data_IF_369569782271
#
_entry.id   IF_369569782271
#
_cell.length_a   1.000
_cell.length_b   1.000
_cell.length_c   1.000
_cell.angle_alpha   90.00
_cell.angle_beta   90.00
_cell.angle_gamma   90.00
#
_symmetry.space_group_name_H-M   'P 1'
#
loop_
_entity.id
_entity.type
_entity.pdbx_description
1 polymer ?
#
# COMPACT_ATOMS: atom_id res chain seq x y z
N UNK A 1 15.16 -8.61 6.26
CA UNK A 1 15.83 -9.16 7.36
C UNK A 1 14.99 -8.08 8.65
N UNK A 2 14.95 -7.11 8.60
CA UNK A 2 14.45 -6.02 9.71
C UNK A 2 12.67 -6.57 10.29
N UNK A 3 11.54 -6.77 9.97
CA UNK A 3 10.64 -6.97 10.14
C UNK A 3 10.42 -8.64 11.23
N UNK A 4 11.39 -9.54 10.57
CA UNK A 4 11.70 -10.24 11.31
C UNK A 4 12.23 -10.71 12.70
N UNK A 5 12.90 -9.66 12.78
CA UNK A 5 14.08 -9.62 14.07
C UNK A 5 13.18 -8.95 14.99
N UNK A 6 12.26 -8.92 15.11
CA UNK A 6 11.52 -8.63 16.79
C UNK A 6 11.08 -9.53 17.39
N UNK A 7 11.14 -9.10 18.59
CA UNK A 7 10.85 -10.48 19.68
C UNK A 7 9.37 -10.69 19.56
N UNK A 8 9.44 -11.93 19.91
CA UNK A 8 7.93 -12.95 19.77
C UNK A 8 6.83 -12.65 20.32
N UNK A 9 7.53 -11.46 21.32
CA UNK A 9 6.06 -10.56 22.07
C UNK A 9 5.14 -9.17 21.08
N UNK A 10 5.96 -8.70 19.96
CA UNK A 10 5.36 -7.52 19.47
C UNK A 10 4.25 -8.85 18.48
N UNK A 11 3.30 -8.09 18.48
CA UNK A 11 2.03 -9.10 17.56
C UNK A 11 1.20 -8.30 16.59
N UNK A 12 2.04 -6.65 16.76
CA UNK A 12 1.79 -5.68 14.97
C UNK A 12 2.54 -5.31 14.74
N UNK A 13 2.83 -5.47 13.46
CA UNK A 13 4.49 -4.72 12.61
C UNK A 13 3.85 -3.61 11.23
N UNK A 14 4.47 -2.93 11.28
CA UNK A 14 4.50 -2.04 10.15
C UNK A 14 5.96 -1.91 9.91
N UNK A 15 6.14 -1.39 8.93
CA UNK A 15 7.37 -0.03 8.49
C UNK A 15 6.97 1.31 7.92
N UNK A 16 7.87 2.04 8.07
CA UNK A 16 7.56 3.69 7.72
C UNK A 16 9.04 3.88 6.90
N UNK A 17 8.63 4.84 5.92
CA UNK A 17 9.92 5.17 5.56
C UNK A 17 10.12 6.27 6.35
N UNK A 18 11.44 6.75 6.18
CA UNK A 18 12.33 7.57 7.38
C UNK A 18 12.08 8.88 7.10
N UNK A 19 11.53 9.72 6.28
CA UNK A 19 10.62 10.70 5.87
C UNK A 19 9.48 11.11 6.14
N UNK A 20 8.60 9.38 6.23
CA UNK A 20 7.05 9.34 6.23
C UNK A 20 6.82 9.70 7.98
N UNK A 21 5.40 10.38 7.61
CA UNK A 21 5.22 10.37 9.25
C UNK A 21 3.78 9.60 9.49
N UNK A 22 3.56 9.38 11.26
CA UNK A 22 1.93 8.64 11.18
C UNK A 22 1.60 10.16 11.89
N UNK A 23 0.14 10.01 11.63
CA UNK A 23 -0.86 10.97 12.15
C UNK A 23 -1.02 10.86 13.79
N UNK A 24 -1.18 12.11 14.42
CA UNK A 24 -1.39 11.96 15.94
C UNK A 24 -2.70 11.35 15.95
N UNK A 25 -2.57 9.65 17.13
CA UNK A 25 -3.88 8.71 17.83
C UNK A 25 -3.79 7.69 16.79
N UNK A 26 -3.02 7.59 15.42
CA UNK A 26 -3.48 6.54 14.17
C UNK A 26 -3.04 5.47 14.53
N UNK A 27 -1.70 4.93 15.49
CA UNK A 27 -1.25 4.15 15.97
C UNK A 27 -2.27 3.35 17.53
N UNK A 28 -2.78 4.14 17.92
CA UNK A 28 -3.41 3.51 18.62
C UNK A 28 -5.00 3.15 18.14
N UNK A 29 -5.60 4.08 17.34
CA UNK A 29 -7.02 4.06 16.83
C UNK A 29 -6.67 2.45 15.83
N UNK A 30 -5.37 2.06 15.28
CA UNK A 30 -4.77 1.30 14.61
C UNK A 30 -4.97 -0.30 15.41
N UNK A 31 -4.04 -0.11 16.54
CA UNK A 31 -4.41 -1.03 17.48
C UNK A 31 -5.37 -1.56 17.81
N UNK A 32 -6.48 -0.54 18.58
CA UNK A 32 -8.25 -1.13 18.78
C UNK A 32 -8.75 -1.21 17.94
N UNK A 33 -8.69 -1.63 16.44
CA UNK A 33 -9.40 -1.83 15.53
C UNK A 33 -9.00 -3.29 15.16
N UNK A 34 -7.56 -3.77 15.15
CA UNK A 34 -6.98 -5.09 15.14
C UNK A 34 -7.36 -5.94 16.38
N UNK A 35 -6.82 -5.50 17.84
CA UNK A 35 -7.64 -5.93 18.74
C UNK A 35 -8.83 -6.05 19.37
N UNK A 36 -9.62 -5.47 18.62
CA UNK A 36 -11.16 -5.47 18.84
C UNK A 36 -11.53 -7.19 17.89
N UNK A 37 -10.75 -7.48 16.95
CA UNK A 37 -11.38 -8.63 15.65
C UNK A 37 -10.08 -9.43 15.17
N UNK A 38 -9.99 -10.87 16.20
CA UNK A 38 -8.91 -11.41 15.33
C UNK A 38 -8.98 -11.81 14.07
N UNK A 39 -9.61 -11.79 13.58
CA UNK A 39 -10.33 -12.30 11.86
C UNK A 39 -9.87 -10.88 10.95
N UNK A 40 -8.87 -10.13 11.54
CA UNK A 40 -8.48 -8.85 10.58
C UNK A 40 -6.64 -8.96 10.85
N UNK A 41 -6.45 -9.41 9.58
CA UNK A 41 -4.78 -9.45 9.42
C UNK A 41 -4.47 -7.93 8.87
N UNK A 42 -4.96 -6.92 8.17
CA UNK A 42 -4.42 -5.81 8.43
C UNK A 42 -5.55 -4.63 8.60
N UNK A 43 -5.42 -3.48 8.76
CA UNK A 43 -5.98 -2.14 8.87
C UNK A 43 -5.56 -1.39 8.59
N UNK A 44 -6.15 -0.72 7.09
CA UNK A 44 -5.50 0.39 6.87
C UNK A 44 -6.63 1.67 6.40
N UNK A 45 -6.22 2.99 6.75
CA UNK A 45 -6.93 4.24 6.29
C UNK A 45 -5.74 5.21 5.10
N UNK A 46 -6.69 6.48 5.50
CA UNK A 46 -6.13 7.36 4.57
C UNK A 46 -4.55 7.49 4.93
N UNK A 47 -3.96 8.91 3.66
CA UNK A 47 -2.46 9.11 3.55
C UNK A 47 -2.61 10.31 3.07
N UNK A 48 -2.06 11.26 3.22
CA UNK A 48 -2.05 12.43 3.20
C UNK A 48 -0.84 12.46 2.53
N UNK A 49 -0.66 13.26 1.25
CA UNK A 49 0.77 13.27 0.49
C UNK A 49 1.09 14.48 1.01
N UNK A 50 2.51 15.09 1.09
CA UNK A 50 2.78 16.19 1.88
C UNK A 50 3.74 16.32 0.69
N UNK A 51 4.65 17.90 0.65
CA UNK A 51 5.77 17.85 -0.07
C UNK A 51 7.25 17.98 1.10
N UNK A 52 8.70 18.12 0.57
CA UNK A 52 9.35 17.98 1.18
C UNK A 52 9.58 18.98 2.47
N UNK A 53 8.62 20.45 2.29
CA UNK A 53 8.32 21.03 3.78
C UNK A 53 7.15 20.31 3.94
N UNK A 54 6.67 19.67 4.17
CA UNK A 54 5.62 19.08 4.67
C UNK A 54 4.22 19.60 4.57
N UNK A 55 4.17 20.54 3.44
CA UNK A 55 2.30 20.97 2.79
C UNK A 55 1.78 19.72 2.32
N UNK A 56 0.42 20.09 2.27
CA UNK A 56 -0.54 18.78 2.31
C UNK A 56 -0.55 19.30 0.37
N UNK A 57 -0.19 17.88 -0.56
CA UNK A 57 -0.38 18.13 -2.00
C UNK A 57 -1.54 17.83 -2.52
N UNK A 58 -2.40 16.60 -1.59
CA UNK A 58 -3.52 15.34 -1.84
C UNK A 58 -3.76 14.95 -0.40
N UNK A 59 -4.73 14.34 -0.82
CA UNK A 59 -5.42 13.00 0.57
C UNK A 59 -6.41 11.94 -0.55
N UNK A 60 -5.37 10.71 0.31
CA UNK A 60 -5.64 9.58 -0.36
C UNK A 60 -6.42 8.94 0.47
N UNK A 61 -8.15 9.20 0.74
CA UNK A 61 -8.79 8.62 1.70
C UNK A 61 -9.31 6.81 1.58
N UNK A 62 -8.45 6.32 0.47
CA UNK A 62 -8.55 4.73 0.16
C UNK A 62 -10.04 4.23 0.04
N UNK A 63 -10.93 4.36 1.36
CA UNK A 63 -12.11 3.56 1.11
C UNK A 63 -12.23 1.81 1.28
N UNK A 64 -13.18 1.59 1.30
CA UNK A 64 -13.29 -0.18 1.79
C UNK A 64 -13.46 -0.62 0.89
N UNK A 65 -13.40 -0.13 -0.42
CA UNK A 65 -13.46 -0.75 -1.81
C UNK A 65 -11.71 -1.07 -2.36
N UNK A 66 -10.54 -0.40 -1.55
CA UNK A 66 -9.53 -0.32 -2.04
C UNK A 66 -9.15 -2.07 -2.38
N UNK A 67 -9.76 -2.33 -1.09
CA UNK A 67 -9.31 -4.00 -1.40
C UNK A 67 -9.48 -4.86 -2.10
N UNK A 68 -10.79 -4.75 -2.79
CA UNK A 68 -11.01 -5.26 -3.88
C UNK A 68 -10.45 -4.71 -5.06
N UNK A 69 -10.31 -3.31 -5.24
CA UNK A 69 -9.87 -3.12 -6.41
C UNK A 69 -8.20 -3.20 -6.68
N UNK A 70 -7.41 -3.68 -5.22
CA UNK A 70 -5.87 -3.87 -5.58
C UNK A 70 -5.97 -4.84 -6.34
N UNK A 71 -6.66 -5.99 -6.50
CA UNK A 71 -6.78 -7.27 -7.87
C UNK A 71 -7.10 -7.21 -9.39
N UNK A 72 -7.43 -5.79 -9.72
CA UNK A 72 -7.76 -5.63 -10.63
C UNK A 72 -7.66 -4.04 -11.20
N UNK A 73 -7.13 -3.82 -10.25
CA UNK A 73 -7.27 -1.93 -10.74
C UNK A 73 -5.66 -1.15 -9.62
N UNK A 74 -5.95 -0.27 -9.63
CA UNK A 74 -4.49 0.38 -8.80
C UNK A 74 -4.85 -0.05 -7.37
N UNK A 75 -3.41 0.16 -7.01
CA UNK A 75 -2.86 -0.15 -5.58
C UNK A 75 -3.54 0.98 -4.84
N UNK A 76 -4.49 1.54 -3.97
CA UNK A 76 -4.91 2.22 -3.47
C UNK A 76 -4.75 2.42 -2.11
N UNK A 77 -4.54 1.07 -1.33
CA UNK A 77 -4.25 0.87 -0.27
C UNK A 77 -2.63 1.70 0.42
N UNK A 78 -2.69 2.52 1.25
CA UNK A 78 -1.40 3.22 1.51
C UNK A 78 -0.42 2.80 2.36
N UNK A 79 0.64 2.16 2.04
CA UNK A 79 1.56 1.19 3.39
C UNK A 79 1.76 2.00 4.21
N UNK A 80 2.12 3.11 4.67
CA UNK A 80 2.40 3.83 5.34
C UNK A 80 0.82 4.14 6.48
N UNK A 81 0.31 4.27 5.97
CA UNK A 81 -1.11 4.15 6.34
C UNK A 81 -2.16 3.11 6.63
N UNK A 82 -1.21 1.86 7.48
CA UNK A 82 -1.52 0.56 7.49
C UNK A 82 -0.84 0.32 8.42
N UNK A 83 -1.50 -0.84 9.33
CA UNK A 83 -0.86 -1.80 10.51
C UNK A 83 -0.92 -3.31 10.23
N UNK A 84 -0.47 -4.25 10.32
CA UNK A 84 -0.72 -5.66 10.08
C UNK A 84 -0.85 -6.57 11.61
N UNK A 85 -1.09 -7.73 11.59
CA UNK A 85 -1.08 -8.68 12.49
C UNK A 85 0.50 -9.19 12.08
N UNK A 86 1.26 -9.35 13.11
CA UNK A 86 2.39 -10.63 12.49
C UNK A 86 2.21 -11.56 12.98
N UNK A 87 1.53 -12.36 13.30
CA UNK A 87 1.13 -13.75 12.69
C UNK A 87 0.43 -13.72 11.65
N UNK A 88 -0.42 -13.10 10.71
CA UNK A 88 -0.83 -13.41 9.12
C UNK A 88 0.01 -12.99 8.34
N UNK A 89 1.06 -11.95 8.41
CA UNK A 89 2.99 -11.84 7.79
C UNK A 89 3.31 -12.88 7.86
N UNK A 90 3.80 -13.72 8.49
CA UNK A 90 4.52 -15.00 9.14
C UNK A 90 3.83 -15.86 8.52
N UNK A 91 2.56 -16.37 8.70
CA UNK A 91 1.36 -17.08 8.30
C UNK A 91 1.54 -16.77 6.30
N UNK A 92 1.81 -16.26 5.59
CA UNK A 92 2.50 -15.63 4.12
C UNK A 92 3.60 -15.79 3.60
N UNK A 93 4.52 -16.27 4.97
CA UNK A 93 6.17 -15.89 4.11
C UNK A 93 6.74 -15.01 4.71
N UNK A 94 6.19 -13.84 5.21
CA UNK A 94 6.63 -12.54 4.78
C UNK A 94 6.85 -11.69 3.15
N UNK A 95 7.29 -10.69 3.61
CA UNK A 95 7.66 -9.52 2.03
C UNK A 95 8.39 -11.28 1.16
N UNK A 96 8.28 -10.71 -0.37
CA UNK A 96 8.88 -11.65 -1.36
C UNK A 96 10.14 -10.69 -2.01
N UNK A 97 10.96 -11.00 -2.10
CA UNK A 97 11.90 -10.70 -2.20
C UNK A 97 12.20 -10.09 -3.90
N UNK A 98 11.81 -11.08 -4.25
CA UNK A 98 11.24 -10.82 -6.31
C UNK A 98 10.73 -9.35 -6.62
N UNK A 99 10.39 -9.06 -5.67
CA UNK A 99 9.82 -7.92 -6.25
C UNK A 99 10.43 -6.59 -5.45
N UNK A 100 10.98 -5.57 -5.94
CA UNK A 100 11.53 -4.14 -5.72
C UNK A 100 10.66 -3.21 -5.26
N UNK A 101 9.57 -2.43 -6.15
CA UNK A 101 8.40 -1.83 -6.11
C UNK A 101 7.22 -2.20 -5.93
N UNK A 102 7.05 -3.58 -6.02
CA UNK A 102 5.66 -3.07 -5.88
C UNK A 102 5.07 -4.12 -4.89
N UNK A 103 5.84 -4.78 -4.05
CA UNK A 103 5.89 -5.80 -2.72
C UNK A 103 5.17 -5.52 -1.85
N UNK A 104 4.36 -4.25 -1.54
CA UNK A 104 3.10 -4.01 -0.58
C UNK A 104 1.89 -4.35 -1.61
N UNK A 105 1.62 -4.33 -2.55
CA UNK A 105 0.52 -4.97 -3.47
C UNK A 105 0.79 -6.71 -2.98
N UNK A 106 1.99 -7.23 -3.84
CA UNK A 106 1.87 -8.49 -3.32
C UNK A 106 1.71 -8.93 -1.83
N UNK A 107 2.11 -8.22 -0.80
CA UNK A 107 1.60 -8.47 0.53
C UNK A 107 0.64 -8.50 1.04
N UNK A 108 0.09 -7.11 0.25
CA UNK A 108 -1.79 -7.18 0.97
C UNK A 108 -2.83 -7.84 0.04
N UNK A 109 -2.31 -8.21 -1.44
CA UNK A 109 -2.79 -9.63 -1.79
C UNK A 109 -2.68 -10.81 -0.93
N UNK A 110 -1.59 -11.40 -0.88
CA UNK A 110 -1.05 -12.45 0.23
C UNK A 110 -2.00 -12.67 1.52
N UNK A 111 -2.16 -11.11 2.10
CA UNK A 111 -2.86 -11.01 3.41
C UNK A 111 -4.12 -11.18 3.46
N UNK A 112 -5.30 -10.97 2.41
CA UNK A 112 -6.29 -10.52 2.03
C UNK A 112 -6.52 -12.26 2.23
N UNK A 113 -5.93 -13.05 1.80
CA UNK A 113 -6.71 -14.55 1.88
C UNK A 113 -5.97 -15.66 3.14
N UNK A 114 -5.33 -14.80 4.17
CA UNK A 114 -5.55 -15.58 5.54
C UNK A 114 -6.53 -14.53 6.40
N UNK A 115 -6.72 -13.38 6.15
CA UNK A 115 -7.17 -12.36 6.97
C UNK A 115 -8.28 -10.90 6.28
N UNK A 116 -8.84 -10.81 6.75
CA UNK A 116 -9.61 -9.47 6.41
C UNK A 116 -8.95 -8.37 6.15
N UNK A 117 -8.71 -7.51 5.68
CA UNK A 117 -8.18 -6.07 5.45
C UNK A 117 -9.41 -4.92 5.91
N UNK A 118 -9.45 -4.61 6.71
CA UNK A 118 -10.12 -4.00 7.70
C UNK A 118 -10.13 -2.00 7.23
N UNK A 119 -10.48 -1.20 6.49
CA UNK A 119 -10.77 -0.50 6.01
C UNK A 119 -10.82 0.77 7.21
N UNK A 120 -10.50 1.82 8.08
CA UNK A 120 -11.01 2.89 8.88
C UNK A 120 -10.72 4.38 7.66
N UNK A 121 -11.92 4.65 8.42
CA UNK A 121 -11.92 6.13 7.81
C UNK A 121 -10.82 7.15 8.30
N UNK A 122 -10.16 6.95 9.08
CA UNK A 122 -9.15 7.99 10.02
C UNK A 122 -7.93 7.91 8.36
N UNK A 123 -7.03 9.24 8.48
CA UNK A 123 -5.80 9.11 8.00
C UNK A 123 -4.85 9.07 9.20
N UNK A 124 -4.37 7.70 9.25
CA UNK A 124 -3.41 6.96 9.47
C UNK A 124 -2.00 7.67 9.29
N UNK A 125 -1.52 7.97 8.19
CA UNK A 125 -0.02 8.54 7.99
C UNK A 125 -0.31 9.52 7.19
N UNK A 126 1.00 10.36 6.89
CA UNK A 126 1.75 11.28 5.86
C UNK A 126 2.71 10.33 5.39
N UNK A 127 2.52 10.55 3.50
CA UNK A 127 3.95 10.26 2.74
C UNK A 127 4.40 11.55 2.39
N UNK A 128 5.50 11.36 2.02
CA UNK A 128 6.38 12.70 1.39
C UNK A 128 6.36 12.08 -0.03
N UNK A 129 6.09 13.14 -0.65
CA UNK A 129 6.16 12.65 -1.88
C UNK A 129 7.15 14.00 -2.59
N UNK A 130 8.50 13.04 -3.04
CA UNK A 130 9.57 13.70 -3.57
C UNK A 130 10.63 12.63 -4.71
N UNK A 131 11.17 13.82 -5.62
CA UNK A 131 11.81 12.45 -6.83
C UNK A 131 12.73 11.32 -6.07
N UNK A 132 13.25 11.75 -4.88
CA UNK A 132 14.45 10.86 -4.09
C UNK A 132 13.22 9.27 -3.98
N UNK A 133 12.20 9.50 -4.07
CA UNK A 133 11.22 8.02 -3.70
C UNK A 133 11.29 7.15 -4.42
N UNK A 134 11.43 5.98 -3.71
CA UNK A 134 11.55 4.70 -4.85
C UNK A 134 10.13 5.04 -5.88
N UNK A 135 8.92 5.40 -4.73
CA UNK A 135 7.58 5.70 -5.86
C UNK A 135 7.44 6.35 -7.12
N UNK A 136 7.96 7.17 -6.85
CA UNK A 136 8.57 8.33 -8.08
C UNK A 136 9.43 8.06 -8.96
N UNK A 137 10.75 8.03 -8.51
CA UNK A 137 11.60 6.94 -9.82
C UNK A 137 11.37 5.71 -10.44
N UNK A 138 10.75 5.13 -9.15
CA UNK A 138 10.44 3.77 -10.12
C UNK A 138 9.29 2.98 -10.62
N UNK A 139 8.32 4.27 -10.82
CA UNK A 139 7.37 4.28 -11.30
C UNK A 139 6.83 3.11 -12.49
N UNK A 140 7.41 3.08 -13.79
CA UNK A 140 7.62 2.28 -14.80
C UNK A 140 7.88 0.68 -14.25
N UNK A 141 8.50 0.31 -13.68
CA UNK A 141 9.06 -0.92 -12.49
C UNK A 141 8.07 -1.32 -12.17
N UNK A 142 7.34 -0.36 -11.01
CA UNK A 142 6.36 -0.44 -10.11
C UNK A 142 5.01 -1.18 -10.99
N UNK A 143 4.42 -0.31 -11.87
CA UNK A 143 3.67 -0.74 -12.89
C UNK A 143 3.65 -2.33 -13.56
N UNK A 144 4.63 -1.99 -13.92
CA UNK A 144 5.16 -3.35 -14.19
C UNK A 144 5.03 -4.55 -13.41
N UNK A 145 5.40 -4.82 -12.47
CA UNK A 145 5.89 -5.69 -11.18
C UNK A 145 4.20 -5.54 -10.73
N UNK A 146 3.59 -4.73 -10.56
CA UNK A 146 1.66 -4.37 -9.96
C UNK A 146 1.24 -5.42 -11.17
N UNK A 147 1.36 -5.52 -12.55
CA UNK A 147 0.72 -6.24 -13.45
C UNK A 147 1.09 -7.80 -13.30
N UNK A 148 2.39 -8.03 -13.38
CA UNK A 148 2.47 -9.34 -13.02
C UNK A 148 1.84 -9.92 -11.54
N UNK A 149 2.18 -9.46 -10.99
CA UNK A 149 1.11 -9.89 -9.13
C UNK A 149 -0.12 -10.05 -9.53
N UNK A 150 -0.67 -8.93 -10.14
CA UNK A 150 -1.84 -9.23 -10.18
C UNK A 150 -2.34 -10.58 -11.33
N UNK A 151 -2.04 -10.18 -12.25
CA UNK A 151 -1.95 -11.39 -13.11
C UNK A 151 -1.90 -13.08 -12.74
N UNK A 152 -0.63 -12.72 -11.92
CA UNK A 152 -0.80 -14.24 -10.64
C UNK A 152 -1.44 -14.52 -9.92
N UNK A 153 -2.19 -13.76 -9.16
CA UNK A 153 -3.25 -13.37 -8.49
C UNK A 153 -4.29 -13.95 -8.97
N UNK A 154 -4.94 -13.89 -10.24
CA UNK A 154 -6.10 -14.44 -10.86
C UNK A 154 -5.97 -16.07 -11.13
N UNK A 155 -6.97 -16.50 -10.46
CA UNK A 155 -7.38 -17.81 -11.37
C UNK A 155 -6.75 -18.13 -12.40
N UNK A 156 -6.03 -18.91 -13.00
CA UNK A 156 -5.51 -19.77 -14.36
C UNK A 156 -6.45 -19.52 -15.25
N UNK A 157 -7.64 -19.81 -15.22
CA UNK A 157 -8.57 -19.35 -16.34
C UNK A 157 -8.71 -17.77 -16.78
N UNK A 158 -8.66 -16.96 -16.46
CA UNK A 158 -8.79 -15.39 -15.79
C UNK A 158 -6.85 -14.94 -17.03
N UNK A 159 -6.20 -15.86 -16.79
CA UNK A 159 -4.76 -15.48 -16.67
C UNK A 159 -4.89 -14.65 -18.28
N UNK A 160 -5.35 -15.52 -18.99
CA UNK A 160 -5.15 -15.43 -20.58
C UNK A 160 -5.70 -14.04 -20.89
N UNK A 161 -6.58 -13.57 -20.17
CA UNK A 161 -7.59 -12.39 -20.87
C UNK A 161 -7.16 -11.05 -20.17
N UNK A 162 -6.11 -11.33 -18.79
CA UNK A 162 -6.12 -10.14 -18.13
C UNK A 162 -5.44 -8.98 -18.95
N UNK A 163 -4.93 -9.23 -20.42
CA UNK A 163 -4.02 -7.95 -21.00
C UNK A 163 -5.24 -7.64 -20.96
N UNK A 164 -6.32 -7.54 -21.51
CA UNK A 164 -7.40 -6.86 -21.83
C UNK A 164 -7.90 -5.67 -20.75
N UNK A 165 -7.45 -5.74 -19.66
CA UNK A 165 -7.76 -4.84 -18.30
C UNK A 165 -6.88 -3.94 -18.19
N UNK A 166 -5.39 -5.19 -17.87
CA UNK A 166 -4.37 -4.65 -17.41
C UNK A 166 -3.74 -3.27 -18.40
N UNK A 167 -3.77 -3.61 -19.30
CA UNK A 167 -3.41 -2.33 -20.12
C UNK A 167 -4.10 -1.18 -20.45
N UNK A 168 -5.43 -0.83 -19.84
CA UNK A 168 -5.96 0.32 -20.21
C UNK A 168 -5.98 0.81 -18.56
N UNK A 169 -5.62 -0.37 -17.43
CA UNK A 169 -5.31 0.06 -16.29
C UNK A 169 -3.77 0.55 -16.19
N UNK A 170 -3.21 0.31 -16.71
CA UNK A 170 -1.62 0.51 -16.96
C UNK A 170 -1.82 2.24 -17.22
N UNK A 171 -1.88 2.43 -18.39
CA UNK A 171 -2.05 3.58 -18.54
C UNK A 171 -2.67 4.56 -17.94
N UNK A 172 -3.90 3.95 -17.31
CA UNK A 172 -4.25 5.42 -16.42
C UNK A 172 -3.44 5.61 -15.27
N UNK A 173 -2.45 4.47 -14.67
CA UNK A 173 -2.42 4.71 -13.44
C UNK A 173 -1.12 5.81 -14.08
N UNK A 174 0.05 5.87 -15.20
CA UNK A 174 0.78 6.20 -15.51
C UNK A 174 0.21 8.02 -15.77
N UNK A 175 -0.73 8.32 -16.33
CA UNK A 175 -0.82 9.53 -16.39
C UNK A 175 -1.73 10.32 -15.35
N UNK A 176 -2.09 9.34 -14.57
CA UNK A 176 -2.44 9.90 -13.29
C UNK A 176 -1.10 9.94 -12.38
N UNK A 177 -0.15 9.33 -12.40
CA UNK A 177 0.94 9.79 -11.72
C UNK A 177 1.38 10.81 -12.23
N UNK A 178 1.82 10.81 -13.61
CA UNK A 178 2.18 12.07 -14.03
C UNK A 178 1.52 13.60 -13.88
N UNK A 179 0.40 13.41 -14.14
CA UNK A 179 -0.78 15.09 -13.32
C UNK A 179 -0.37 15.30 -12.13
N UNK A 180 0.00 14.32 -11.16
CA UNK A 180 0.47 14.62 -9.55
C UNK A 180 1.77 14.93 -9.66
N UNK A 181 3.06 14.12 -10.40
CA UNK A 181 4.17 14.79 -10.15
C UNK A 181 4.45 16.31 -10.78
N UNK A 182 3.49 16.65 -11.91
CA UNK A 182 3.26 18.15 -12.41
C UNK A 182 2.35 18.76 -11.19
N UNK A 183 1.42 18.57 -10.80
CA UNK A 183 1.42 19.46 -9.68
C UNK A 183 2.08 19.38 -8.49
N UNK A 184 3.12 18.27 -8.24
CA UNK A 184 4.08 18.51 -7.15
C UNK A 184 5.31 19.57 -7.48
N UNK A 185 5.67 19.57 -8.79
CA UNK A 185 6.35 20.42 -8.69
C UNK A 185 5.81 22.21 -9.16
N UNK A 186 4.80 21.94 -9.51
CA UNK A 186 4.10 23.71 -9.49
C UNK A 186 4.05 24.06 -8.25
N UNK A 187 4.07 23.43 -7.15
CA UNK A 187 3.67 23.67 -5.59
C UNK A 187 4.84 24.23 -5.32
N UNK A 188 6.26 23.97 -5.47
CA UNK A 188 7.58 24.02 -5.24
C UNK A 188 8.24 25.13 -5.46
N UNK A 189 7.51 25.99 -6.65
CA UNK A 189 7.63 27.15 -7.23
C UNK A 189 6.88 28.00 -7.27
#
# INVERSE_FOLDING_TARGET
AGLRSFPPSIEYINWLGDDDLLTTGSLDHALSVLSGNPGIALVYGGCEYIDGEGKSLWLNKSGSYAKYLMRCGPQLIPQPGSLMRRNAFEKIGGLDHQYKWAFDLDLFIRLSRVGKLQFTPRTLAKFRWHDGSLSVGGRNGSVAEASVIRTAALPIMLRAIAPLWETPIRKVILRTGEKLSLRSARAQN
#
